data_IF_899419076098
#
_entry.id   IF_899419076098
#
_cell.length_a   1.000
_cell.length_b   1.000
_cell.length_c   1.000
_cell.angle_alpha   90.00
_cell.angle_beta   90.00
_cell.angle_gamma   90.00
#
_symmetry.space_group_name_H-M   'P 1'
#
loop_
_entity.id
_entity.type
_entity.pdbx_description
1 polymer ?
#
# COMPACT_ATOMS: atom_id res chain seq x y z
N UNK A 1 -13.67 12.82 -19.45
CA UNK A 1 -14.30 11.91 -19.71
C UNK A 1 -14.18 10.83 -18.92
N UNK A 2 -15.32 10.69 -17.77
CA UNK A 2 -14.65 9.67 -16.64
C UNK A 2 -14.51 8.31 -17.14
N UNK A 3 -13.49 7.37 -16.37
CA UNK A 3 -13.39 6.68 -16.49
C UNK A 3 -13.22 5.44 -15.08
N UNK A 4 -14.40 4.42 -15.43
CA UNK A 4 -14.04 3.40 -14.12
C UNK A 4 -12.81 2.61 -13.87
N UNK A 5 -12.47 2.82 -13.01
CA UNK A 5 -11.21 2.48 -12.80
C UNK A 5 -11.27 1.43 -11.21
N UNK A 6 -10.29 0.69 -10.93
CA UNK A 6 -10.30 -0.27 -10.36
C UNK A 6 -8.69 -0.72 -9.31
N UNK A 7 -8.42 0.03 -8.62
CA UNK A 7 -7.44 -0.50 -8.08
C UNK A 7 -7.60 -1.38 -7.02
N UNK A 8 -5.99 -2.36 -7.25
CA UNK A 8 -5.96 -3.56 -6.98
C UNK A 8 -4.88 -4.10 -5.99
N UNK A 9 -4.56 -3.53 -4.48
CA UNK A 9 -3.37 -3.86 -3.98
C UNK A 9 -3.07 -5.57 -3.88
N UNK A 10 -1.55 -5.44 -5.03
CA UNK A 10 -1.44 -7.23 -5.05
C UNK A 10 -0.52 -7.43 -3.93
N UNK A 11 0.99 -6.81 -3.34
CA UNK A 11 1.73 -7.59 -2.20
C UNK A 11 2.28 -5.88 -1.50
N UNK A 12 2.18 -6.52 -0.24
CA UNK A 12 3.45 -5.44 0.26
C UNK A 12 4.92 -6.07 1.06
N UNK A 13 5.71 -5.39 0.95
CA UNK A 13 6.67 -6.40 1.44
C UNK A 13 7.74 -5.67 2.17
N UNK A 14 8.18 -5.85 3.61
CA UNK A 14 8.44 -5.45 4.73
C UNK A 14 10.24 -5.20 4.37
N UNK A 15 10.80 -4.13 4.60
CA UNK A 15 12.10 -4.41 4.14
C UNK A 15 12.91 -4.26 5.83
N UNK A 16 12.17 -3.58 6.62
CA UNK A 16 12.94 -3.30 7.85
C UNK A 16 12.17 -3.52 9.01
N UNK A 17 12.46 -3.80 9.97
CA UNK A 17 11.38 -4.16 11.02
C UNK A 17 11.64 -3.08 12.15
N UNK A 18 11.13 -2.22 12.72
CA UNK A 18 10.91 -0.77 13.66
C UNK A 18 11.14 -1.55 15.13
N UNK A 19 11.20 -2.55 15.34
CA UNK A 19 11.28 -3.25 16.25
C UNK A 19 12.52 -4.40 16.75
N UNK A 20 14.24 -3.73 16.46
CA UNK A 20 14.79 -5.00 15.94
C UNK A 20 15.71 -5.64 17.30
N UNK A 21 14.68 -6.02 18.33
CA UNK A 21 15.10 -6.77 19.50
C UNK A 21 14.21 -8.25 19.59
N UNK A 22 14.73 -9.65 19.55
CA UNK A 22 13.77 -10.78 19.81
C UNK A 22 12.50 -11.21 19.06
N UNK A 23 12.37 -10.51 17.92
CA UNK A 23 11.23 -11.15 16.99
C UNK A 23 11.60 -11.45 15.50
N UNK A 24 11.66 -12.82 15.33
CA UNK A 24 11.21 -13.00 13.97
C UNK A 24 10.69 -12.16 12.84
N UNK A 25 9.38 -12.25 13.99
CA UNK A 25 8.33 -11.80 13.26
C UNK A 25 7.72 -10.68 13.60
N UNK A 26 7.45 -9.23 12.56
CA UNK A 26 6.79 -7.99 13.16
C UNK A 26 5.19 -8.22 13.29
N UNK A 27 4.36 -7.52 13.71
CA UNK A 27 2.92 -7.57 14.22
C UNK A 27 2.51 -6.46 12.84
N UNK A 28 1.69 -6.46 11.71
CA UNK A 28 1.40 -5.25 11.24
C UNK A 28 0.14 -5.00 10.53
N UNK A 29 -0.26 -3.94 10.71
CA UNK A 29 -1.64 -3.82 10.04
C UNK A 29 -1.71 -2.55 9.15
N UNK A 30 -2.21 -2.67 8.30
CA UNK A 30 -2.40 -1.13 6.87
C UNK A 30 -3.39 -0.76 6.64
N UNK A 31 -3.43 0.37 6.37
CA UNK A 31 -4.68 0.74 6.17
C UNK A 31 -4.67 1.68 4.63
N UNK A 32 -5.26 1.47 3.92
CA UNK A 32 -5.64 2.23 2.50
C UNK A 32 -6.27 3.54 2.13
N UNK A 33 -6.10 4.93 1.82
CA UNK A 33 -7.31 5.59 1.38
C UNK A 33 -7.02 6.39 0.09
N UNK A 34 -8.13 5.86 -0.47
CA UNK A 34 -7.98 6.01 -1.90
C UNK A 34 -8.92 7.02 -2.64
N UNK A 35 -8.45 8.26 -3.07
CA UNK A 35 -9.66 9.18 -3.65
C UNK A 35 -9.82 9.67 -4.89
N UNK A 36 -10.79 9.05 -6.07
CA UNK A 36 -11.01 9.46 -6.93
C UNK A 36 -11.72 11.11 -6.74
N UNK A 37 -11.45 11.86 -7.77
CA UNK A 37 -11.91 13.12 -7.56
C UNK A 37 -12.24 13.48 -5.87
N UNK A 38 -13.65 13.71 -5.91
CA UNK A 38 -14.28 13.68 -4.55
C UNK A 38 -14.79 12.65 -3.51
N UNK A 39 -14.70 11.44 -4.07
CA UNK A 39 -14.89 10.52 -3.58
C UNK A 39 -13.70 9.45 -2.70
N UNK A 40 -14.03 9.20 -1.66
CA UNK A 40 -12.70 8.26 -0.96
C UNK A 40 -13.01 7.23 -0.23
N UNK A 41 -12.43 5.62 -0.65
CA UNK A 41 -12.65 4.35 -0.25
C UNK A 41 -11.62 4.65 0.72
N UNK A 42 -12.06 4.10 1.86
CA UNK A 42 -11.02 3.67 3.37
C UNK A 42 -10.85 2.29 3.04
N UNK A 43 -10.20 1.19 3.88
CA UNK A 43 -9.93 -0.09 3.27
C UNK A 43 -9.06 -0.16 4.72
N UNK A 44 -8.93 -1.01 6.02
CA UNK A 44 -8.20 -1.29 6.93
C UNK A 44 -8.11 -3.19 6.54
N UNK A 45 -6.83 -3.56 6.70
CA UNK A 45 -6.49 -4.94 6.24
C UNK A 45 -5.06 -5.32 7.47
N UNK A 46 -5.58 -6.69 7.90
CA UNK A 46 -7.11 -7.17 8.13
C UNK A 46 -7.68 -6.24 8.48
N UNK A 47 -8.84 -7.16 8.38
CA UNK A 47 -10.26 -6.33 8.70
C UNK A 47 -10.19 -6.14 10.31
N UNK A 48 -9.94 -7.48 10.79
CA UNK A 48 -9.37 -7.62 12.17
C UNK A 48 -7.91 -8.33 12.63
N UNK A 49 -7.79 -7.53 13.96
CA UNK A 49 -6.08 -8.43 13.89
C UNK A 49 -5.01 -7.78 13.26
N UNK A 50 -4.20 -8.22 12.79
CA UNK A 50 -2.93 -8.13 12.37
C UNK A 50 -2.05 -9.32 11.65
N UNK A 51 -1.13 -8.77 10.73
CA UNK A 51 -0.44 -9.85 10.10
C UNK A 51 0.77 -9.68 10.63
N UNK A 52 1.27 -11.25 10.52
CA UNK A 52 2.66 -11.86 10.90
C UNK A 52 3.66 -11.37 10.17
N UNK A 53 4.35 -11.10 9.80
CA UNK A 53 5.59 -10.35 8.71
C UNK A 53 6.62 -10.54 9.07
N UNK A 54 7.76 -11.56 8.85
CA UNK A 54 9.09 -11.61 8.78
C UNK A 54 9.58 -10.58 7.73
N UNK A 55 11.18 -10.07 8.76
CA UNK A 55 12.16 -9.70 7.54
C UNK A 55 13.09 -10.62 7.05
N UNK A 56 12.85 -11.51 7.09
CA UNK A 56 13.70 -12.34 6.37
C UNK A 56 13.02 -12.48 4.97
N UNK A 57 14.36 -12.49 4.16
CA UNK A 57 13.52 -12.38 2.65
C UNK A 57 12.99 -13.14 2.43
N UNK A 58 12.82 -14.08 2.48
CA UNK A 58 12.23 -15.62 2.22
C UNK A 58 10.24 -15.69 2.79
N UNK A 59 10.27 -14.70 3.70
CA UNK A 59 9.13 -14.38 4.57
C UNK A 59 8.31 -13.02 4.48
N UNK A 60 8.95 -11.97 3.97
CA UNK A 60 8.45 -10.48 4.09
C UNK A 60 7.75 -10.20 3.71
N UNK A 61 7.26 -10.77 2.50
CA UNK A 61 6.15 -10.29 1.73
C UNK A 61 4.92 -10.77 2.23
N UNK A 62 3.69 -9.72 1.89
CA UNK A 62 2.80 -10.32 2.23
C UNK A 62 2.00 -10.20 0.71
N UNK A 63 0.93 -11.73 0.17
CA UNK A 63 0.16 -11.08 -1.07
C UNK A 63 -1.20 -11.39 -0.62
N UNK A 64 -1.65 -10.19 -1.32
CA UNK A 64 -2.72 -9.56 -0.92
C UNK A 64 -4.09 -9.69 -1.89
N UNK A 65 -4.17 -9.42 -3.03
CA UNK A 65 -4.96 -9.04 -4.11
C UNK A 65 -6.27 -8.83 -3.72
N UNK A 66 -5.96 -7.38 -3.23
CA UNK A 66 -7.22 -7.09 -2.56
C UNK A 66 -7.76 -5.59 -3.35
N UNK A 67 -8.79 -5.24 -3.57
CA UNK A 67 -9.50 -3.96 -4.25
C UNK A 67 -9.20 -2.94 -3.05
N UNK A 68 -8.92 -1.83 -3.17
CA UNK A 68 -9.10 -0.49 -2.59
C UNK A 68 -9.70 0.07 -2.70
N UNK A 69 -9.81 0.18 -3.99
CA UNK A 69 -10.82 1.34 -4.73
C UNK A 69 -11.55 0.79 -6.17
N UNK A 70 -12.96 1.04 -6.35
CA UNK A 70 -13.34 1.25 -7.29
C UNK A 70 -14.83 2.08 -7.94
N UNK A 71 -14.31 2.43 -8.72
CA UNK A 71 -15.43 3.82 -9.11
C UNK A 71 -14.77 4.92 -10.35
N UNK A 72 -15.62 5.89 -10.61
CA UNK A 72 -15.27 6.24 -11.56
C UNK A 72 -14.48 7.70 -11.15
N UNK A 73 -14.05 7.67 -11.98
CA UNK A 73 -12.70 8.79 -11.87
C UNK A 73 -12.72 9.75 -13.26
N UNK A 74 -12.43 11.29 -13.21
CA UNK A 74 -12.53 11.80 -14.47
C UNK A 74 -11.40 12.44 -14.59
N UNK A 75 -10.69 13.04 -13.23
CA UNK A 75 -9.10 14.42 -13.28
C UNK A 75 -8.55 13.52 -12.42
N UNK A 76 -8.37 13.23 -10.90
CA UNK A 76 -7.85 13.25 -10.13
C UNK A 76 -7.80 11.45 -9.35
N UNK A 77 -6.64 10.97 -9.12
CA UNK A 77 -7.13 9.88 -7.99
C UNK A 77 -5.71 9.88 -7.62
N UNK A 78 -5.98 10.27 -5.77
CA UNK A 78 -5.45 10.22 -4.82
C UNK A 78 -4.81 8.29 -4.31
N UNK A 79 -3.84 7.98 -4.19
CA UNK A 79 -3.33 6.21 -3.52
C UNK A 79 -2.75 6.61 -2.12
N UNK A 80 -3.43 6.61 -1.29
CA UNK A 80 -2.45 6.63 0.08
C UNK A 80 -2.16 5.22 0.85
N UNK A 81 -1.03 4.86 1.71
CA UNK A 81 -1.26 3.51 2.11
C UNK A 81 -0.72 3.78 3.01
N UNK A 82 -0.59 3.43 4.43
CA UNK A 82 -0.34 3.30 5.76
C UNK A 82 0.06 1.78 6.34
N UNK A 83 1.07 1.70 6.86
CA UNK A 83 1.22 0.54 7.59
C UNK A 83 1.51 1.08 9.16
N UNK A 84 1.32 0.40 10.14
CA UNK A 84 2.46 0.54 11.36
C UNK A 84 2.49 -1.21 12.03
N UNK A 85 3.51 -1.10 12.97
CA UNK A 85 3.81 -2.74 13.27
C UNK A 85 3.32 -2.30 14.89
N UNK A 86 2.57 -3.11 15.33
CA UNK A 86 1.95 -3.46 16.37
C UNK A 86 3.04 -3.06 17.86
N UNK A 87 3.00 -2.45 18.63
CA UNK A 87 3.79 -2.82 19.95
C UNK A 87 2.99 -2.94 21.51
N UNK A 88 3.45 -3.68 21.98
CA UNK A 88 2.12 -3.85 23.47
C UNK A 88 3.05 -2.99 24.32
N UNK A 89 3.92 -2.27 24.27
CA UNK A 89 4.82 -1.95 25.55
C UNK A 89 5.02 -0.42 25.56
N UNK A 90 4.68 0.16 23.97
CA UNK A 90 4.96 1.33 23.36
C UNK A 90 3.82 1.46 22.81
N UNK A 91 4.32 2.93 21.94
CA UNK A 91 3.72 3.66 21.03
C UNK A 91 3.70 2.73 19.63
N UNK A 92 2.53 2.40 18.88
CA UNK A 92 3.04 1.37 17.97
C UNK A 92 3.96 2.23 16.74
N UNK A 93 4.70 1.71 16.03
CA UNK A 93 5.64 2.12 15.46
C UNK A 93 5.27 2.40 13.50
N UNK A 94 5.43 3.95 12.65
CA UNK A 94 4.71 3.88 11.66
C UNK A 94 5.86 3.48 10.29
N UNK A 95 5.20 3.02 9.75
CA UNK A 95 6.11 2.42 8.36
C UNK A 95 6.16 3.99 7.72
N UNK A 96 6.66 4.33 6.65
CA UNK A 96 6.76 5.69 5.97
C UNK A 96 5.06 5.50 5.21
N UNK A 97 4.73 6.76 5.28
CA UNK A 97 3.52 6.82 4.24
C UNK A 97 3.92 6.38 2.66
N UNK A 98 3.03 6.03 2.00
CA UNK A 98 2.96 5.94 1.07
C UNK A 98 1.70 7.40 0.26
N UNK A 99 2.21 7.70 -0.71
CA UNK A 99 1.36 8.62 -1.25
C UNK A 99 1.58 8.89 -3.15
N UNK A 100 0.70 8.83 -3.77
CA UNK A 100 0.59 9.40 -4.82
C UNK A 100 -0.48 9.73 -5.73
N UNK A 101 -0.32 10.77 -6.54
CA UNK A 101 -1.59 11.31 -6.90
C UNK A 101 -1.45 11.20 -8.34
N UNK A 102 -2.54 11.06 -9.17
CA UNK A 102 -2.38 10.77 -10.62
C UNK A 102 -3.44 12.23 -10.93
N UNK A 103 -3.43 12.77 -12.19
CA UNK A 103 -3.75 13.94 -12.64
C UNK A 103 -3.90 13.85 -14.48
N UNK A 104 -5.40 14.21 -15.05
CA UNK A 104 -5.15 14.02 -15.93
C UNK A 104 -6.41 13.34 -16.64
N UNK A 105 -6.02 13.35 -17.88
CA UNK A 105 -6.85 11.50 -18.38
C UNK A 105 -6.67 10.55 -17.61
N UNK A 106 -7.84 10.15 -17.34
CA UNK A 106 -7.98 8.97 -16.18
C UNK A 106 -7.65 7.55 -17.06
N UNK A 107 -7.86 7.72 -18.82
CA UNK A 107 -7.41 6.59 -19.00
C UNK A 107 -6.18 6.20 -19.12
N UNK A 108 -5.29 6.94 -18.98
CA UNK A 108 -3.40 6.97 -18.63
C UNK A 108 -2.88 6.41 -17.33
N UNK A 109 -4.02 6.59 -16.42
CA UNK A 109 -3.98 6.20 -14.87
C UNK A 109 -3.60 4.21 -14.73
N UNK A 110 -4.48 3.55 -15.65
CA UNK A 110 -4.40 2.59 -15.84
C UNK A 110 -3.32 1.53 -16.32
N UNK A 111 -2.38 0.77 -15.58
CA UNK A 111 -0.91 0.26 -15.16
C UNK A 111 -0.71 -0.48 -14.14
N UNK A 112 0.58 -1.04 -14.10
CA UNK A 112 1.20 -1.59 -12.78
C UNK A 112 2.56 -1.15 -12.12
N UNK A 113 1.87 -0.42 -11.35
CA UNK A 113 2.96 0.27 -10.17
C UNK A 113 3.44 -0.73 -9.27
N UNK A 114 4.58 -1.03 -9.84
CA UNK A 114 5.33 -2.06 -8.82
C UNK A 114 7.03 -1.24 -8.40
N UNK A 115 7.37 -2.06 -7.32
CA UNK A 115 8.87 -1.30 -7.01
C UNK A 115 9.81 -2.06 -8.40
N UNK A 116 10.92 -1.50 -9.20
CA UNK A 116 11.81 -1.54 -9.84
C UNK A 116 12.88 -2.06 -10.13
N UNK A 117 13.68 -1.54 -9.24
CA UNK A 117 14.30 -1.90 -8.27
C UNK A 117 14.81 -1.72 -6.59
N UNK A 118 16.05 -1.16 -6.97
CA UNK A 118 16.19 -0.87 -5.32
C UNK A 118 16.92 0.69 -5.14
N UNK A 119 16.25 1.40 -6.38
CA UNK A 119 16.77 2.85 -6.49
C UNK A 119 15.69 3.23 -5.53
N UNK A 120 15.78 4.28 -4.64
CA UNK A 120 15.12 5.32 -3.96
C UNK A 120 14.45 6.76 -4.76
N UNK A 121 14.88 6.44 -6.13
CA UNK A 121 13.90 7.58 -7.12
C UNK A 121 12.62 6.34 -7.09
N UNK A 122 12.30 5.20 -6.97
CA UNK A 122 11.17 4.61 -7.43
C UNK A 122 9.93 4.55 -6.02
N UNK A 123 8.64 5.51 -6.37
CA UNK A 123 7.59 5.82 -5.59
C UNK A 123 7.34 4.67 -4.52
N UNK A 124 7.33 3.20 -5.29
CA UNK A 124 6.85 2.23 -4.43
C UNK A 124 7.60 1.46 -3.62
N UNK A 125 8.77 1.63 -3.52
CA UNK A 125 9.78 1.39 -2.61
C UNK A 125 10.31 2.41 -1.77
N UNK A 126 9.59 2.43 -0.64
CA UNK A 126 9.31 3.19 0.37
C UNK A 126 10.80 3.12 1.04
N UNK A 127 11.43 3.81 2.35
CA UNK A 127 12.40 3.17 2.97
C UNK A 127 12.61 2.08 3.85
N UNK A 128 11.60 1.70 4.13
CA UNK A 128 11.15 0.39 5.15
C UNK A 128 10.42 -0.51 4.91
N UNK A 129 9.57 0.05 3.86
CA UNK A 129 8.63 -1.50 2.89
C UNK A 129 8.44 -0.77 1.55
N UNK A 130 7.55 -1.88 0.70
CA UNK A 130 7.58 -2.08 -0.55
C UNK A 130 6.05 -2.26 -0.86
N UNK A 131 5.53 -1.32 -1.77
CA UNK A 131 3.90 -1.75 -2.13
C UNK A 131 3.78 -2.35 -3.87
N UNK A 132 3.23 -2.85 -3.95
CA UNK A 132 2.61 -3.16 -5.88
C UNK A 132 1.50 -3.29 -5.48
N UNK A 133 0.62 -2.60 -6.68
CA UNK A 133 -0.72 -2.46 -6.99
C UNK A 133 -1.18 -2.33 -8.57
N UNK A 134 -2.11 -2.36 -9.15
CA UNK A 134 -2.44 -2.63 -10.27
C UNK A 134 -3.49 -1.04 -10.28
N UNK A 135 -3.89 -0.25 -11.28
CA UNK A 135 -4.72 0.30 -11.84
C UNK A 135 -5.75 -0.33 -13.28
N UNK A 136 -6.83 -1.00 -13.12
CA UNK A 136 -7.57 -1.71 -14.45
C UNK A 136 -8.88 -0.46 -14.87
N UNK A 137 -9.14 -0.29 -15.85
CA UNK A 137 -10.15 0.42 -16.49
C UNK A 137 -10.91 -1.01 -16.63
N UNK A 138 -12.43 -0.69 -16.11
CA UNK A 138 -13.38 -1.64 -15.92
C UNK A 138 -14.49 -1.10 -17.00
#
# INVERSE_FOLDING_TARGET
MAERLKVTLKWIQILDKLEPFFKERGEFRFTSRVTGDNRTQETRFPTEGHYEISDHPAWNRLNLDRVIFEGDVAARLTVELNGEELDFLSSNDQLHPYRREFEGDPATFAGSYVPGDESTADPENMKNWRVAYVIERT
#
